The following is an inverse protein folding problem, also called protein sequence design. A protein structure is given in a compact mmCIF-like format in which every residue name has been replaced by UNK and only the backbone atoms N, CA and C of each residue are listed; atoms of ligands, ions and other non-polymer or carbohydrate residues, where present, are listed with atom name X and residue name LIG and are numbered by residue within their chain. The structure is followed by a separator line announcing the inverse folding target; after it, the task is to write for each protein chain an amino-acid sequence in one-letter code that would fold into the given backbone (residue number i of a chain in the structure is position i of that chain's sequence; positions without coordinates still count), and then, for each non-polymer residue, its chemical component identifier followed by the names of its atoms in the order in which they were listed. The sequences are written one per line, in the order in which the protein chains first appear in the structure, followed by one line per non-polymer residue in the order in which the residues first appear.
data_IF_103736135219
#
_entry.id   IF_103736135219
#
_cell.length_a   1.000
_cell.length_b   1.000
_cell.length_c   1.000
_cell.angle_alpha   90.00
_cell.angle_beta   90.00
_cell.angle_gamma   90.00
#
_symmetry.space_group_name_H-M   'P 1'
#
loop_
_entity.id
_entity.type
_entity.pdbx_description
1 polymer ?
#
# COMPACT_ATOMS: atom_id res chain seq x y z
N UNK A 1 7.47 -10.41 -1.59
CA UNK A 1 6.48 -10.68 -2.35
C UNK A 1 6.53 -9.72 -3.32
N UNK A 2 6.76 -7.99 -3.02
CA UNK A 2 7.04 -7.02 -4.44
C UNK A 2 8.48 -7.47 -5.20
N UNK A 3 9.24 -7.70 -4.67
CA UNK A 3 10.48 -8.54 -5.39
C UNK A 3 9.87 -9.65 -6.38
N UNK A 4 9.64 -10.53 -5.86
CA UNK A 4 8.83 -11.68 -7.13
C UNK A 4 8.22 -11.08 -7.64
N UNK A 5 7.49 -10.43 -7.74
CA UNK A 5 6.70 -9.57 -9.01
C UNK A 5 7.35 -8.93 -9.94
N UNK A 6 8.64 -8.16 -9.59
CA UNK A 6 9.50 -7.89 -10.44
C UNK A 6 10.30 -8.54 -10.85
N UNK A 7 10.67 -9.33 -10.33
CA UNK A 7 11.03 -10.80 -11.17
C UNK A 7 10.03 -11.42 -12.26
N UNK A 8 8.65 -11.21 -12.59
CA UNK A 8 8.09 -11.89 -12.55
C UNK A 8 7.80 -10.87 -14.11
N UNK A 9 8.54 -9.52 -14.33
CA UNK A 9 8.12 -8.63 -15.24
C UNK A 9 7.32 -7.57 -14.99
N UNK A 10 7.06 -7.57 -13.86
CA UNK A 10 5.84 -6.78 -13.28
C UNK A 10 6.87 -5.27 -12.84
N UNK A 11 5.82 -4.07 -13.21
CA UNK A 11 6.25 -2.79 -12.55
C UNK A 11 5.87 -2.25 -11.02
N UNK A 12 6.96 -2.08 -10.09
CA UNK A 12 7.40 -1.96 -8.63
C UNK A 12 7.27 -0.91 -8.43
N UNK A 13 6.37 -0.17 -7.03
CA UNK A 13 6.77 1.25 -6.32
C UNK A 13 6.86 0.53 -5.06
N UNK A 14 7.82 0.97 -4.31
CA UNK A 14 8.19 0.46 -3.19
C UNK A 14 7.60 1.79 -2.08
N UNK A 15 7.49 1.10 -0.85
CA UNK A 15 6.73 2.11 -0.21
C UNK A 15 6.93 3.26 0.54
N UNK A 16 6.54 4.47 0.71
CA UNK A 16 7.09 5.90 0.56
C UNK A 16 7.75 6.04 1.52
N UNK A 17 7.04 5.84 2.84
CA UNK A 17 7.40 6.16 4.07
C UNK A 17 9.04 5.85 4.55
N UNK A 18 9.62 4.76 3.83
CA UNK A 18 10.90 4.40 4.06
C UNK A 18 12.21 5.38 3.19
N UNK A 19 11.79 5.81 2.10
CA UNK A 19 12.34 6.56 1.16
C UNK A 19 12.42 7.76 1.83
N UNK A 20 11.24 8.54 2.30
CA UNK A 20 11.08 9.67 3.33
C UNK A 20 12.42 10.01 4.36
N UNK A 21 11.77 8.90 5.09
CA UNK A 21 12.83 8.41 6.61
C UNK A 21 14.60 8.87 5.92
N UNK A 22 14.66 8.33 4.81
CA UNK A 22 15.85 8.11 4.46
C UNK A 22 16.59 9.45 3.73
N UNK A 23 15.42 10.07 2.79
CA UNK A 23 15.83 11.30 2.31
C UNK A 23 16.12 12.10 3.33
N UNK A 24 14.96 12.24 4.37
CA UNK A 24 15.37 13.73 5.40
C UNK A 24 16.42 13.14 6.59
N UNK A 25 16.70 12.12 6.90
CA UNK A 25 17.73 12.19 7.69
C UNK A 25 19.50 12.36 6.98
N UNK A 26 19.29 11.86 5.56
CA UNK A 26 20.70 12.50 4.93
C UNK A 26 20.51 14.09 4.66
N UNK A 27 18.80 14.69 4.55
CA UNK A 27 18.89 16.29 4.59
C UNK A 27 18.98 17.27 5.45
N UNK A 28 19.26 16.51 6.73
CA UNK A 28 18.76 16.95 8.00
C UNK A 28 17.46 17.48 8.34
N UNK A 29 16.50 17.26 7.47
CA UNK A 29 15.24 17.28 7.53
C UNK A 29 14.57 16.78 8.94
N UNK A 30 13.03 17.55 8.74
CA UNK A 30 12.19 17.15 10.27
C UNK A 30 11.24 16.51 9.69
N UNK A 31 10.67 15.88 8.10
CA UNK A 31 9.53 15.11 8.39
C UNK A 31 9.63 13.52 8.24
N UNK A 32 10.17 13.71 9.56
CA UNK A 32 9.87 12.49 10.05
C UNK A 32 8.98 11.46 11.41
N UNK A 33 8.43 10.43 11.52
CA UNK A 33 7.44 9.97 11.97
C UNK A 33 7.69 10.09 13.82
N UNK A 34 9.36 10.45 14.14
CA UNK A 34 9.61 11.01 15.43
C UNK A 34 10.32 12.63 15.14
N UNK A 35 9.94 13.05 14.61
CA UNK A 35 10.02 14.65 14.71
C UNK A 35 9.15 15.67 14.05
N UNK A 36 8.21 15.22 12.92
CA UNK A 36 7.29 16.16 12.91
C UNK A 36 6.37 15.04 12.13
N UNK A 37 5.94 14.37 12.85
CA UNK A 37 4.10 13.50 12.17
C UNK A 37 3.85 14.29 10.86
N UNK A 38 3.05 15.33 11.44
CA UNK A 38 2.45 16.04 10.73
C UNK A 38 3.35 16.16 9.11
N UNK A 39 3.80 16.89 9.17
CA UNK A 39 5.16 17.36 7.96
C UNK A 39 5.72 15.42 7.21
N UNK A 40 5.69 14.98 8.24
CA UNK A 40 5.75 13.21 7.72
C UNK A 40 4.29 12.72 6.93
N UNK A 41 3.53 12.91 7.42
CA UNK A 41 2.17 12.26 6.36
C UNK A 41 1.57 13.59 5.78
N UNK A 42 1.74 14.51 4.97
CA UNK A 42 2.38 15.50 4.02
C UNK A 42 3.43 14.55 2.95
N UNK A 43 4.51 14.41 3.83
CA UNK A 43 5.49 14.08 2.93
C UNK A 43 4.95 12.68 2.09
N UNK A 44 4.54 11.85 2.84
CA UNK A 44 3.94 10.47 2.31
C UNK A 44 2.71 10.61 1.32
N UNK A 45 2.07 11.81 1.45
CA UNK A 45 0.61 11.76 0.28
C UNK A 45 1.20 12.65 -1.08
N UNK A 46 2.17 13.49 -0.72
CA UNK A 46 3.22 13.96 -1.64
C UNK A 46 3.33 13.05 -2.97
N UNK A 47 4.16 12.38 -1.91
CA UNK A 47 5.32 11.19 -3.07
C UNK A 47 4.47 9.65 -2.79
N UNK A 48 3.39 9.77 -2.79
CA UNK A 48 2.22 8.40 -3.23
C UNK A 48 1.58 9.03 -4.86
N UNK A 49 0.98 10.22 -4.44
CA UNK A 49 0.18 10.73 -5.25
C UNK A 49 1.10 10.96 -6.84
N UNK A 50 2.53 11.62 -6.71
CA UNK A 50 3.69 11.50 -7.77
C UNK A 50 3.87 10.16 -8.19
N UNK A 51 3.88 8.88 -7.17
CA UNK A 51 4.26 7.81 -7.67
C UNK A 51 2.78 7.63 -8.61
N UNK A 52 1.85 7.40 -7.68
CA UNK A 52 0.20 7.02 -8.88
C UNK A 52 0.13 7.51 -10.13
N UNK A 53 0.64 8.99 -10.34
CA UNK A 53 0.79 9.98 -11.26
C UNK A 53 1.49 9.58 -12.59
N UNK A 54 2.86 9.19 -12.00
CA UNK A 54 4.11 8.56 -12.99
C UNK A 54 3.74 6.74 -13.35
N UNK A 55 2.54 6.52 -13.16
CA UNK A 55 2.57 5.55 -13.65
C UNK A 55 1.00 5.18 -14.11
N UNK A 56 0.34 6.23 -14.19
CA UNK A 56 -1.39 6.10 -14.62
C UNK A 56 -1.73 6.02 -15.95
N UNK A 57 -0.59 5.85 -16.87
CA UNK A 57 -0.20 5.33 -18.25
C UNK A 57 0.22 4.52 -18.18
N UNK A 58 0.22 3.42 -17.10
CA UNK A 58 1.65 2.48 -17.82
C UNK A 58 0.63 1.18 -18.34
N UNK A 59 0.95 0.91 -19.07
CA UNK A 59 0.41 -0.35 -19.97
C UNK A 59 0.36 -1.21 -19.13
N UNK A 60 -0.71 -2.49 -18.70
CA UNK A 60 -0.70 -3.34 -17.79
C UNK A 60 -0.61 -3.12 -16.09
N UNK A 61 -0.49 -4.12 -15.25
CA UNK A 61 -0.65 -4.25 -14.16
C UNK A 61 0.76 -3.74 -13.38
N UNK A 62 0.61 -2.66 -12.55
CA UNK A 62 1.82 -1.87 -11.45
C UNK A 62 1.38 -2.48 -9.88
N UNK A 63 2.26 -2.81 -9.33
CA UNK A 63 1.95 -2.99 -8.04
C UNK A 63 2.90 -1.76 -6.98
N UNK A 64 1.87 -1.66 -6.30
CA UNK A 64 2.29 -0.55 -5.28
C UNK A 64 2.61 -0.85 -3.63
N UNK A 65 3.27 -0.96 -3.55
CA UNK A 65 3.34 -1.29 -1.79
C UNK A 65 2.82 -0.09 -0.75
N UNK A 66 1.87 -0.64 -0.45
CA UNK A 66 0.82 0.71 0.21
C UNK A 66 0.11 1.37 -0.74
N UNK A 67 -0.95 2.05 -0.37
CA UNK A 67 -1.55 3.13 -1.33
C UNK A 67 -2.16 4.58 -0.13
N UNK A 68 -2.26 5.31 -0.97
CA UNK A 68 -2.85 6.37 -0.33
C UNK A 68 -3.35 6.28 1.30
N UNK A 69 -4.80 5.50 1.23
CA UNK A 69 -5.24 4.58 1.79
C UNK A 69 -4.81 4.57 3.74
N UNK A 70 -3.36 4.30 3.15
CA UNK A 70 -2.36 3.54 4.13
C UNK A 70 -1.92 5.13 5.06
N UNK A 71 -2.05 6.01 4.90
CA UNK A 71 -1.75 7.18 5.43
C UNK A 71 -3.07 7.53 6.12
N UNK A 72 -3.71 7.84 6.01
CA UNK A 72 -5.41 7.55 7.14
C UNK A 72 -5.03 6.54 7.91
N UNK A 73 -4.75 5.58 7.82
CA UNK A 73 -4.39 4.57 8.16
C UNK A 73 -2.78 5.25 9.61
N UNK A 74 -1.92 5.89 8.93
CA UNK A 74 -0.74 6.08 10.39
C UNK A 74 -1.15 7.39 10.63
N UNK A 75 -2.08 7.98 10.34
CA UNK A 75 -2.11 9.58 10.67
C UNK A 75 -3.18 8.79 12.40
N UNK A 76 -4.14 7.64 12.35
CA UNK A 76 -5.04 7.43 13.43
C UNK A 76 -4.09 6.77 14.37
N UNK A 77 -3.47 5.80 14.03
CA UNK A 77 -2.12 5.44 15.02
C UNK A 77 -1.54 6.08 15.60
N UNK A 78 -1.11 7.24 14.58
CA UNK A 78 -0.58 8.05 15.18
C UNK A 78 -1.24 9.62 16.03
N UNK A 79 -2.52 9.35 15.97
CA UNK A 79 -3.34 10.71 16.98
C UNK A 79 -3.41 11.74 16.33
N UNK A 80 -3.29 12.27 15.19
CA UNK A 80 -3.08 13.55 14.41
C UNK A 80 -3.71 13.53 13.64
N UNK A 81 -4.16 14.99 13.02
CA UNK A 81 -4.68 15.28 12.23
C UNK A 81 -4.38 14.46 10.58
N UNK A 82 -5.50 14.33 9.52
CA UNK A 82 -5.16 14.10 8.15
C UNK A 82 -4.61 15.27 7.75
N UNK A 83 -3.59 14.70 6.74
CA UNK A 83 -3.49 15.95 5.83
C UNK A 83 -4.92 16.78 4.90
N UNK A 84 -5.36 17.80 4.78
CA UNK A 84 -6.77 18.48 4.47
C UNK A 84 -6.44 18.21 3.14
N UNK A 85 -5.41 17.36 2.41
CA UNK A 85 -5.60 16.58 0.85
C UNK A 85 -5.80 15.07 0.78
N UNK A 86 -5.86 14.91 1.82
CA UNK A 86 -5.69 13.42 1.43
C UNK A 86 -7.18 12.68 1.19
N UNK A 87 -8.31 12.87 1.54
CA UNK A 87 -9.54 12.99 0.91
C UNK A 87 -9.38 13.06 -0.52
N UNK A 88 -9.07 13.95 -0.88
CA UNK A 88 -8.90 13.96 -2.57
C UNK A 88 -8.12 13.37 -3.17
N UNK A 89 -6.92 12.86 -2.59
CA UNK A 89 -5.79 12.08 -2.43
C UNK A 89 -6.55 10.61 -2.93
N UNK A 90 -7.11 10.21 -1.96
CA UNK A 90 -7.58 9.05 -2.01
C UNK A 90 -8.84 8.86 -3.20
N UNK A 91 -9.80 9.75 -3.28
CA UNK A 91 -10.53 9.84 -4.23
C UNK A 91 -10.23 9.86 -6.25
N UNK A 92 -8.87 11.07 -6.02
CA UNK A 92 -8.06 10.82 -7.03
C UNK A 92 -7.35 9.57 -7.37
N UNK A 93 -7.01 9.36 -6.75
CA UNK A 93 -5.47 8.74 -6.91
C UNK A 93 -6.13 7.22 -6.99
N UNK A 94 -6.80 6.34 -7.62
CA UNK A 94 -7.75 5.36 -7.32
C UNK A 94 -6.75 3.97 -7.90
N UNK A 95 -6.44 3.45 -7.15
CA UNK A 95 -6.05 1.59 -7.31
C UNK A 95 -7.29 0.64 -7.77
N UNK A 96 -6.91 -0.73 -7.99
CA UNK A 96 -7.89 -1.32 -8.45
C UNK A 96 -8.66 -1.58 -7.29
N UNK A 97 -9.83 -1.76 -7.45
CA UNK A 97 -10.84 -2.20 -6.60
C UNK A 97 -10.56 -3.48 -5.26
N UNK A 98 -10.07 -4.01 -5.59
CA UNK A 98 -9.48 -5.30 -4.55
C UNK A 98 -8.17 -5.17 -4.13
N UNK A 99 -7.83 -4.55 -2.91
CA UNK A 99 -6.11 -4.83 -2.21
C UNK A 99 -6.47 -5.92 -1.69
N UNK A 100 -4.52 -6.12 -1.72
CA UNK A 100 -4.41 -7.83 -1.02
C UNK A 100 -3.74 -7.54 0.22
N UNK A 101 -3.97 -7.77 0.84
CA UNK A 101 -3.69 -7.65 2.41
C UNK A 101 -2.58 -8.84 2.77
N UNK A 102 -2.07 -8.69 3.46
CA UNK A 102 -0.68 -9.81 3.93
C UNK A 102 -1.51 -9.47 5.88
N UNK A 103 -1.82 -10.84 6.08
CA UNK A 103 -2.61 -11.48 7.04
C UNK A 103 -1.47 -11.59 8.27
N UNK A 104 -1.45 -11.03 9.70
CA UNK A 104 -0.24 -11.93 10.69
C UNK A 104 -0.11 -13.17 10.73
N UNK A 105 0.90 -13.76 10.42
CA UNK A 105 0.98 -15.14 9.94
C UNK A 105 2.19 -15.24 11.15
N UNK A 106 1.56 -16.37 13.07
CA UNK A 106 2.35 -16.91 13.91
C UNK A 106 3.35 -17.64 13.32
N UNK A 107 3.67 -17.99 12.49
CA UNK A 107 4.57 -19.68 12.08
C UNK A 107 5.35 -19.04 11.79
N UNK A 108 5.60 -17.81 11.09
CA UNK A 108 6.89 -17.39 10.37
C UNK A 108 7.30 -16.03 10.91
N UNK A 109 5.81 -15.21 12.06
CA UNK A 109 6.29 -14.82 13.36
C UNK A 109 7.71 -14.80 14.19
N UNK A 110 8.90 -14.14 13.46
CA UNK A 110 9.62 -13.86 14.56
C UNK A 110 10.05 -12.38 14.52
N UNK A 111 10.11 -12.11 16.34
CA UNK A 111 11.16 -10.64 15.98
C UNK A 111 12.45 -11.14 15.90
N UNK A 112 12.78 -10.04 14.65
CA UNK A 112 14.50 -9.99 14.08
C UNK A 112 14.14 -8.60 14.34
N UNK A 113 15.99 -8.22 13.96
CA UNK A 113 16.13 -6.72 14.45
C UNK A 113 15.37 -6.07 13.98
N UNK A 114 14.63 -6.04 12.53
CA UNK A 114 13.56 -5.19 11.97
C UNK A 114 12.42 -5.09 12.71
N UNK A 115 11.59 -6.54 13.03
CA UNK A 115 10.34 -6.20 13.61
C UNK A 115 10.15 -5.64 15.38
N UNK A 116 10.44 -5.10 15.78
CA UNK A 116 10.53 -4.44 17.04
C UNK A 116 8.94 -4.63 17.53
N UNK A 117 7.81 -5.12 16.66
CA UNK A 117 6.35 -4.70 17.22
C UNK A 117 6.17 -6.32 17.75
N UNK A 118 5.31 -6.34 18.78
CA UNK A 118 4.48 -8.10 19.04
C UNK A 118 3.68 -8.28 18.27
N UNK A 119 3.16 -9.21 18.53
CA UNK A 119 2.45 -10.16 17.53
C UNK A 119 0.63 -9.51 17.65
N UNK A 120 0.03 -9.23 18.76
CA UNK A 120 -0.64 -8.34 18.65
C UNK A 120 -0.80 -6.88 18.66
N UNK A 121 0.20 -6.45 18.37
CA UNK A 121 0.38 -4.95 17.60
C UNK A 121 0.14 -5.12 15.92
N UNK A 122 1.06 -5.58 15.89
CA UNK A 122 0.99 -6.54 14.12
C UNK A 122 -0.69 -6.92 13.71
N UNK A 123 -1.35 -8.01 14.26
CA UNK A 123 -2.73 -8.25 14.41
C UNK A 123 -3.46 -7.28 14.22
N UNK A 124 -3.66 -5.87 15.57
CA UNK A 124 -4.60 -4.63 15.50
C UNK A 124 -4.02 -3.70 14.47
N UNK A 125 -2.65 -3.38 14.15
CA UNK A 125 -2.70 -2.72 12.80
C UNK A 125 -2.86 -3.40 11.15
N UNK A 126 -3.33 -4.63 11.45
CA UNK A 126 -3.88 -5.64 10.31
C UNK A 126 -4.96 -5.20 10.02
N UNK A 127 -5.71 -5.40 11.87
CA UNK A 127 -7.31 -4.79 11.39
C UNK A 127 -7.76 -3.56 10.97
N UNK A 128 -6.73 -2.24 11.71
CA UNK A 128 -6.62 -1.36 11.24
C UNK A 128 -6.94 -1.02 10.15
N UNK A 129 -5.71 -1.43 9.41
CA UNK A 129 -5.63 -1.20 7.66
C UNK A 129 -6.82 -1.99 7.01
N UNK A 130 -7.37 -3.11 7.14
CA UNK A 130 -8.10 -3.65 6.68
C UNK A 130 -9.62 -2.38 6.80
N UNK A 131 -9.84 -1.85 7.79
CA UNK A 131 -11.20 -1.69 8.03
C UNK A 131 -10.53 0.02 7.53
N UNK A 132 -9.91 0.72 7.09
CA UNK A 132 -9.12 1.72 6.50
C UNK A 132 -9.51 1.60 5.02
N UNK A 133 -8.96 0.20 4.65
CA UNK A 133 -9.04 0.08 3.19
C UNK A 133 -10.75 0.22 2.58
N UNK A 134 -11.65 -0.94 3.64
CA UNK A 134 -12.68 -0.83 3.44
C UNK A 134 -13.69 0.33 3.19
N UNK A 135 -13.62 1.38 4.30
CA UNK A 135 -14.07 3.00 4.67
C UNK A 135 -13.89 3.57 3.29
N UNK A 136 -12.76 3.09 2.54
CA UNK A 136 -12.32 4.29 1.49
C UNK A 136 -13.08 3.65 0.03
N UNK A 137 -13.39 2.19 -0.06
CA UNK A 137 -14.36 1.76 -0.82
C UNK A 137 -13.44 0.23 -1.33
N UNK A 138 -12.59 -0.21 -0.92
CA UNK A 138 -11.84 -1.20 -0.91
C UNK A 138 -12.28 -2.49 -1.02
N UNK A 139 -12.56 -3.65 -1.83
CA UNK A 139 -12.52 -4.73 -1.56
C UNK A 139 -11.20 -5.56 -0.81
N UNK A 140 -11.42 -6.14 0.20
CA UNK A 140 -9.72 -6.09 1.20
C UNK A 140 -9.66 -8.25 0.52
N UNK A 141 -8.47 -8.60 0.32
CA UNK A 141 -8.81 -10.36 -0.52
C UNK A 141 -7.41 -10.37 0.47
N UNK A 142 -7.40 -11.34 1.15
CA UNK A 142 -6.24 -11.74 2.16
C UNK A 142 -5.07 -12.52 1.12
N UNK A 143 -3.48 -12.76 1.68
CA UNK A 143 -2.98 -13.40 0.90
C UNK A 143 -2.78 -14.78 1.60
N UNK A 144 -2.81 -16.00 0.95
CA UNK A 144 -2.68 -16.97 1.38
C UNK A 144 -1.29 -17.06 2.56
N UNK A 145 -1.46 -17.80 3.36
CA UNK A 145 -0.32 -17.90 4.27
C UNK A 145 1.05 -19.27 3.74
N UNK A 146 1.39 -19.38 2.70
CA UNK A 146 1.88 -19.83 2.05
C UNK A 146 3.87 -18.85 1.79
N UNK A 147 4.53 -19.54 1.16
CA UNK A 147 5.66 -19.26 0.36
C UNK A 147 5.44 -17.93 -0.19
N UNK A 148 6.63 -16.91 -0.68
CA UNK A 148 6.33 -16.02 -1.39
C UNK A 148 5.76 -16.42 -3.03
N UNK A 149 6.29 -17.69 -3.79
CA UNK A 149 5.74 -18.05 -4.83
C UNK A 149 4.64 -17.98 -4.81
N UNK A 150 3.56 -19.02 -3.87
CA UNK A 150 2.32 -19.51 -4.02
C UNK A 150 1.35 -17.73 -3.50
N UNK A 151 2.04 -17.09 -3.30
CA UNK A 151 1.61 -15.59 -2.76
C UNK A 151 1.36 -14.62 -4.06
N UNK A 152 2.16 -14.72 -5.02
CA UNK A 152 2.50 -13.94 -5.98
C UNK A 152 1.91 -14.56 -7.01
N UNK A 153 1.38 -16.10 -6.99
CA UNK A 153 0.64 -17.02 -8.07
C UNK A 153 -0.97 -16.69 -7.79
N UNK A 154 -1.20 -16.74 -6.41
CA UNK A 154 -2.31 -15.94 -5.93
C UNK A 154 -2.91 -14.42 -6.54
N UNK A 155 -2.24 -13.81 -6.37
CA UNK A 155 -2.29 -12.38 -6.51
C UNK A 155 -2.53 -12.54 -8.21
N UNK A 156 -1.81 -12.91 -8.90
CA UNK A 156 -1.87 -12.56 -10.42
C UNK A 156 -3.01 -13.95 -11.05
N UNK A 157 -3.57 -14.50 -10.63
CA UNK A 157 -4.94 -15.38 -10.89
C UNK A 157 -6.40 -14.62 -10.28
N UNK A 158 -5.75 -13.75 -8.71
CA UNK A 158 -6.83 -13.10 -9.00
C UNK A 158 -7.75 -12.02 -9.55
N UNK A 159 -5.82 -11.15 -10.45
CA UNK A 159 -5.91 -10.01 -11.19
C UNK A 159 -6.42 -10.66 -12.66
N UNK A 160 -6.43 -11.47 -13.24
CA UNK A 160 -7.03 -12.91 -14.71
C UNK A 160 -8.43 -12.89 -14.19
N UNK A 161 -8.73 -13.37 -13.09
CA UNK A 161 -10.26 -13.80 -13.10
C UNK A 161 -10.83 -12.59 -12.78
N UNK A 162 -10.64 -11.10 -12.11
CA UNK A 162 -11.27 -9.89 -12.25
C UNK A 162 -11.45 -9.04 -13.69
N UNK A 163 -10.07 -9.49 -14.55
CA UNK A 163 -9.91 -8.65 -15.82
C UNK A 163 -11.29 -9.35 -17.03
N UNK A 164 -11.63 -11.04 -16.53
CA UNK A 164 -12.20 -10.90 -17.18
C UNK A 164 -14.09 -10.84 -17.23
N UNK A 165 -14.32 -10.33 -16.50
CA UNK A 165 -15.42 -9.37 -15.97
C UNK A 165 -15.52 -8.15 -16.75
N UNK A 166 -14.62 -7.69 -17.29
CA UNK A 166 -14.69 -6.25 -17.89
C UNK A 166 -14.59 -5.67 -19.10
N UNK A 167 -15.16 -6.72 -19.88
CA UNK A 167 -15.36 -7.08 -21.67
C UNK A 167 -16.93 -6.96 -21.91
N UNK A 168 -17.40 -5.76 -21.41
CA UNK A 168 -18.50 -5.01 -21.80
C UNK A 168 -18.96 -3.73 -20.64
N UNK A 169 -18.19 -2.42 -21.31
CA UNK A 169 -18.62 -1.41 -21.20
C UNK A 169 -17.46 0.03 -20.70
N UNK A 170 -17.64 0.72 -21.43
CA UNK A 170 -16.16 1.90 -21.79
C UNK A 170 -15.57 2.36 -21.18
N UNK A 171 -14.47 3.29 -21.37
CA UNK A 171 -14.26 4.38 -21.33
C UNK A 171 -13.25 4.42 -19.77
N UNK A 172 -12.07 4.36 -19.79
CA UNK A 172 -11.28 5.39 -18.49
C UNK A 172 -10.92 4.99 -17.07
N UNK A 173 -9.94 4.45 -17.23
CA UNK A 173 -9.18 3.85 -16.14
C UNK A 173 -8.32 2.58 -15.85
N UNK A 174 -6.79 2.54 -16.48
CA UNK A 174 -5.99 1.61 -16.37
C UNK A 174 -6.19 1.02 -14.88
N UNK A 175 -5.84 -0.42 -14.31
CA UNK A 175 -5.94 -0.65 -13.31
C UNK A 175 -5.03 -1.08 -12.90
N UNK A 176 -4.27 0.14 -11.45
CA UNK A 176 -3.18 -0.05 -10.63
C UNK A 176 -3.75 -0.97 -9.32
N UNK A 177 -2.80 -1.93 -9.00
CA UNK A 177 -3.18 -2.70 -8.24
C UNK A 177 -2.19 -2.63 -6.81
N UNK A 178 -2.84 -2.09 -5.74
CA UNK A 178 -2.33 -1.93 -4.15
C UNK A 178 -2.03 -3.62 -3.38
N UNK A 179 -0.59 -3.56 -2.83
CA UNK A 179 -0.69 -4.87 -2.15
C UNK A 179 -0.11 -4.24 -0.49
#
# INVERSE_FOLDING_TARGET
MLNALGQAGFPVVPESGRAIIQAQQQQGGRALPWADRQAFARAMLARDSAHYAANDDAEGWVFFDRGIPDIRGYCRVAEIEEPPALDDGITRCRYYPTVFLAPPWPAIYAQDAERRQDFATATTTFEHMRRVYTESGYRTLLLPCCDVAGRRDFVLRALEAGSGTASQQGTGGVPSAGL
#
